data_IF_808950690266
#
_entry.id   IF_808950690266
#
_cell.length_a   1.000
_cell.length_b   1.000
_cell.length_c   1.000
_cell.angle_alpha   90.00
_cell.angle_beta   90.00
_cell.angle_gamma   90.00
#
_symmetry.space_group_name_H-M   'P 1'
#
loop_
_entity.id
_entity.type
_entity.pdbx_description
1 polymer ?
#
# COMPACT_ATOMS: atom_id res chain seq x y z
N UNK A 1 -10.09 -8.63 33.56
CA UNK A 1 -10.29 -8.49 32.17
C UNK A 1 -10.02 -10.02 31.25
N UNK A 2 -9.04 -11.03 31.40
CA UNK A 2 -8.38 -11.85 30.40
C UNK A 2 -9.11 -12.88 30.95
N UNK A 3 -9.33 -13.20 31.83
CA UNK A 3 -10.67 -14.65 32.62
C UNK A 3 -12.19 -13.61 31.71
N UNK A 4 -12.88 -13.30 32.01
CA UNK A 4 -14.18 -12.71 31.84
C UNK A 4 -14.35 -12.02 30.27
N UNK A 5 -13.43 -11.17 30.17
CA UNK A 5 -13.84 -10.74 28.82
C UNK A 5 -14.31 -11.35 27.87
N UNK A 6 -15.87 -11.32 27.19
CA UNK A 6 -16.48 -12.03 26.23
C UNK A 6 -16.22 -11.99 24.71
N UNK A 7 -15.99 -10.26 24.71
CA UNK A 7 -15.77 -9.89 23.40
C UNK A 7 -14.72 -8.50 23.50
N UNK A 8 -13.89 -8.55 22.61
CA UNK A 8 -12.96 -7.74 22.32
C UNK A 8 -12.92 -6.55 21.15
N UNK A 9 -12.77 -5.20 21.28
CA UNK A 9 -12.43 -4.12 20.25
C UNK A 9 -11.55 -4.00 20.25
N UNK A 10 -10.40 -4.17 19.40
CA UNK A 10 -8.90 -3.73 19.11
C UNK A 10 -8.71 -2.91 17.50
N UNK A 11 -7.77 -2.11 17.64
CA UNK A 11 -7.18 -1.32 16.30
C UNK A 11 -5.82 -2.42 15.82
N UNK A 12 -5.34 -1.30 15.55
CA UNK A 12 -3.90 -2.61 14.54
C UNK A 12 -2.69 -2.79 15.78
N UNK A 13 -2.37 -1.77 16.35
CA UNK A 13 -1.52 -1.34 17.37
C UNK A 13 -0.98 -2.81 18.19
N UNK A 14 -1.62 -3.20 18.22
CA UNK A 14 -1.53 -4.63 19.11
C UNK A 14 -1.67 -5.71 18.15
N UNK A 15 -0.72 -6.85 18.59
CA UNK A 15 -0.83 -8.24 18.02
C UNK A 15 -1.24 -9.54 18.62
N UNK A 16 -1.95 -10.29 18.34
CA UNK A 16 -2.69 -11.27 18.86
C UNK A 16 -2.03 -12.82 18.91
N UNK A 17 -0.91 -12.85 18.82
CA UNK A 17 -0.42 -14.61 18.65
C UNK A 17 -1.61 -15.55 19.43
N UNK A 18 -1.06 -17.09 18.93
CA UNK A 18 -1.36 -17.68 19.63
C UNK A 18 -1.74 -18.00 21.46
N UNK A 19 -0.15 -17.60 21.58
CA UNK A 19 -0.07 -17.48 23.27
C UNK A 19 -0.56 -16.58 23.59
N UNK A 20 -0.95 -15.09 23.27
CA UNK A 20 -1.98 -14.71 23.69
C UNK A 20 -3.30 -15.11 23.38
N UNK A 21 -3.70 -15.26 22.79
CA UNK A 21 -5.12 -15.93 22.45
C UNK A 21 -5.35 -17.32 23.77
N UNK A 22 -4.63 -17.79 23.84
CA UNK A 22 -4.67 -18.72 25.22
C UNK A 22 -4.82 -18.09 26.83
N UNK A 23 -4.16 -17.12 26.66
CA UNK A 23 -4.67 -16.22 27.74
C UNK A 23 -5.95 -15.81 28.33
N UNK A 24 -6.45 -15.69 26.93
CA UNK A 24 -8.12 -15.68 27.19
C UNK A 24 -9.25 -16.70 27.48
N UNK A 25 -9.46 -16.67 28.74
CA UNK A 25 -10.52 -17.61 29.08
C UNK A 25 -11.77 -17.67 28.49
N UNK A 26 -12.73 -16.25 28.76
CA UNK A 26 -13.96 -16.43 28.23
C UNK A 26 -13.81 -15.72 26.73
N UNK A 27 -12.82 -15.17 26.08
CA UNK A 27 -13.09 -15.02 24.70
C UNK A 27 -13.95 -15.55 23.75
N UNK A 28 -15.26 -15.07 22.97
CA UNK A 28 -15.95 -15.88 22.55
C UNK A 28 -15.83 -14.78 20.85
N UNK A 29 -14.98 -13.70 20.84
CA UNK A 29 -15.16 -12.79 19.37
C UNK A 29 -14.42 -11.51 19.86
N UNK A 30 -13.15 -11.17 18.35
CA UNK A 30 -12.40 -9.95 18.29
C UNK A 30 -13.36 -9.59 17.31
N UNK A 31 -13.01 -8.05 17.92
CA UNK A 31 -13.81 -7.29 15.93
C UNK A 31 -12.26 -6.33 15.88
N UNK A 32 -11.95 -6.29 15.13
CA UNK A 32 -10.83 -5.39 14.23
C UNK A 32 -11.59 -4.34 13.71
N UNK A 33 -11.36 -2.74 14.81
CA UNK A 33 -12.17 -1.90 14.02
C UNK A 33 -11.35 -1.44 13.19
N UNK A 34 -11.08 -2.06 12.00
CA UNK A 34 -10.35 -1.40 10.53
C UNK A 34 -10.86 -3.01 9.44
N UNK A 35 -10.27 -2.63 8.57
CA UNK A 35 -10.63 -3.45 7.11
C UNK A 35 -9.27 -4.75 7.35
N UNK A 36 -7.68 -4.32 7.54
CA UNK A 36 -7.26 -5.66 7.85
C UNK A 36 -6.74 -6.04 9.30
N UNK A 37 -6.77 -7.13 9.39
CA UNK A 37 -6.75 -8.32 10.36
C UNK A 37 -5.40 -9.24 10.18
N UNK A 38 -4.89 -9.22 9.89
CA UNK A 38 -3.17 -9.69 10.20
C UNK A 38 -2.17 -9.39 11.05
N UNK A 39 -2.62 -8.49 12.10
CA UNK A 39 -2.27 -8.68 13.74
C UNK A 39 -2.77 -9.42 14.55
N UNK A 40 -3.91 -10.40 14.01
CA UNK A 40 -4.72 -11.39 14.89
C UNK A 40 -4.22 -12.66 14.25
N UNK A 41 -3.91 -14.07 14.57
CA UNK A 41 -3.37 -15.33 14.27
C UNK A 41 -5.08 -16.20 14.23
N UNK A 42 -5.96 -15.82 13.12
CA UNK A 42 -7.16 -16.14 12.83
C UNK A 42 -7.46 -17.34 12.56
N UNK A 43 -6.47 -17.97 12.83
CA UNK A 43 -6.26 -19.60 12.17
C UNK A 43 -6.44 -20.17 13.72
N UNK A 44 -5.55 -19.76 14.66
CA UNK A 44 -5.42 -20.18 16.11
C UNK A 44 -6.59 -19.67 17.39
N UNK A 45 -7.07 -18.32 16.57
CA UNK A 45 -8.51 -17.52 17.11
C UNK A 45 -9.75 -18.59 16.70
N UNK A 46 -9.63 -18.96 15.24
CA UNK A 46 -10.72 -20.34 14.87
C UNK A 46 -10.59 -21.59 15.76
N UNK A 47 -9.07 -22.06 16.20
CA UNK A 47 -9.12 -23.65 16.57
C UNK A 47 -9.51 -23.09 18.19
N UNK A 48 -9.63 -21.99 18.98
CA UNK A 48 -10.05 -21.66 20.00
C UNK A 48 -11.68 -21.53 20.26
N UNK A 49 -11.89 -21.70 19.19
CA UNK A 49 -13.57 -21.46 19.00
C UNK A 49 -14.04 -19.44 19.75
N UNK A 50 -13.08 -18.75 19.10
CA UNK A 50 -13.32 -17.30 18.68
C UNK A 50 -13.26 -17.01 17.66
N UNK A 51 -14.28 -16.28 17.30
CA UNK A 51 -14.85 -15.54 16.38
C UNK A 51 -14.08 -14.72 15.80
N UNK A 52 -13.06 -13.91 14.48
CA UNK A 52 -12.37 -13.03 14.28
C UNK A 52 -13.42 -12.00 13.24
N UNK A 53 -13.79 -10.75 13.97
CA UNK A 53 -14.71 -9.97 12.43
C UNK A 53 -13.58 -8.53 12.10
N UNK A 54 -13.98 -8.20 11.25
CA UNK A 54 -13.39 -6.92 10.59
C UNK A 54 -14.63 -5.76 10.11
N UNK A 55 -13.97 -4.43 9.37
CA UNK A 55 -14.95 -3.50 9.40
C UNK A 55 -14.44 -2.73 8.21
N UNK A 56 -15.12 -3.29 6.91
CA UNK A 56 -14.13 -3.66 5.91
C UNK A 56 -14.58 -2.61 4.90
N UNK A 57 -15.40 -1.95 5.06
CA UNK A 57 -16.12 -0.72 4.30
C UNK A 57 -15.96 0.47 4.75
N UNK A 58 -15.14 0.61 5.63
CA UNK A 58 -15.35 2.20 7.01
C UNK A 58 -14.57 3.46 6.15
N UNK A 59 -12.95 3.35 5.22
CA UNK A 59 -11.92 3.87 5.00
C UNK A 59 -11.87 3.46 3.56
N UNK A 60 -12.44 2.72 2.70
CA UNK A 60 -12.19 2.51 1.30
C UNK A 60 -12.33 3.67 0.16
N UNK A 61 -13.07 4.74 0.68
CA UNK A 61 -12.80 5.73 -0.30
C UNK A 61 -11.63 7.00 0.12
N UNK A 62 -11.25 7.32 1.34
CA UNK A 62 -10.40 7.82 1.92
C UNK A 62 -9.26 7.00 1.66
N UNK A 63 -8.99 5.96 1.97
CA UNK A 63 -7.29 5.23 1.30
C UNK A 63 -7.11 5.27 0.06
N UNK A 64 -8.63 5.39 -0.71
CA UNK A 64 -7.82 5.80 -2.27
C UNK A 64 -7.60 6.93 -1.98
N UNK A 65 -8.37 8.03 -1.96
CA UNK A 65 -8.06 9.30 -1.80
C UNK A 65 -6.45 9.91 -1.75
N UNK A 66 -5.94 9.39 -0.05
CA UNK A 66 -5.02 9.28 0.29
C UNK A 66 -3.59 8.73 -0.63
N UNK A 67 -4.35 7.68 -0.98
CA UNK A 67 -3.05 6.93 -1.83
C UNK A 67 -2.99 7.78 -3.45
N UNK A 68 -4.20 8.64 -4.04
CA UNK A 68 -3.99 9.06 -4.59
C UNK A 68 -2.90 10.61 -4.86
N UNK A 69 -3.46 10.97 -3.50
CA UNK A 69 -2.45 11.99 -2.83
C UNK A 69 -1.21 11.64 -3.16
N UNK A 70 -0.96 10.81 -2.80
CA UNK A 70 0.50 10.00 -2.45
C UNK A 70 1.15 10.10 -3.66
N UNK A 71 0.85 9.40 -4.90
CA UNK A 71 0.94 9.10 -6.29
C UNK A 71 1.29 10.79 -6.78
N UNK A 72 0.22 11.60 -6.75
CA UNK A 72 0.07 12.83 -6.93
C UNK A 72 1.61 13.60 -6.47
N UNK A 73 1.74 13.40 -5.27
CA UNK A 73 3.26 14.16 -4.52
C UNK A 73 4.41 13.61 -5.30
N UNK A 74 4.47 12.43 -5.49
CA UNK A 74 5.45 11.52 -5.73
C UNK A 74 5.65 12.53 -7.27
N UNK A 75 4.69 12.49 -8.51
CA UNK A 75 4.45 12.64 -9.65
C UNK A 75 4.96 14.78 -9.83
N UNK A 76 4.14 15.34 -9.14
CA UNK A 76 4.41 16.77 -9.03
C UNK A 76 5.12 17.25 -7.93
N UNK A 77 5.62 16.59 -6.89
CA UNK A 77 6.59 17.18 -5.96
C UNK A 77 6.20 17.63 -4.91
N UNK A 78 4.55 18.15 -4.93
CA UNK A 78 3.98 19.02 -4.28
C UNK A 78 4.62 18.95 -2.62
N UNK A 79 4.65 17.75 -2.12
CA UNK A 79 5.25 18.13 -0.94
C UNK A 79 6.84 18.27 -0.46
N UNK A 80 6.91 18.08 -1.17
CA UNK A 80 9.03 18.42 -1.28
C UNK A 80 8.86 19.93 -1.30
N UNK A 81 8.63 20.34 -2.56
CA UNK A 81 8.89 22.22 -2.96
C UNK A 81 8.42 22.57 -1.95
N UNK A 82 6.87 21.90 -1.34
CA UNK A 82 6.58 22.79 -0.21
C UNK A 82 7.93 22.95 1.11
N UNK A 83 8.07 21.66 1.55
CA UNK A 83 9.63 21.60 2.10
C UNK A 83 10.69 22.47 1.91
N UNK A 84 10.77 22.74 0.69
CA UNK A 84 12.59 23.17 0.27
C UNK A 84 12.19 24.91 0.46
N UNK A 85 10.47 25.33 0.32
CA UNK A 85 10.38 26.54 0.40
C UNK A 85 10.37 27.03 2.51
N UNK A 86 9.79 25.70 3.48
CA UNK A 86 10.10 26.29 4.58
C UNK A 86 11.16 26.29 5.34
N UNK A 87 12.26 25.12 4.15
CA UNK A 87 13.29 25.46 4.32
C UNK A 87 14.30 26.61 4.14
N UNK A 88 13.57 28.14 3.78
CA UNK A 88 14.39 29.12 3.47
C UNK A 88 14.67 28.97 2.01
N UNK A 89 14.85 27.96 0.77
CA UNK A 89 14.95 28.07 -0.49
C UNK A 89 14.16 29.18 -1.18
N UNK A 90 15.03 29.91 -2.05
CA UNK A 90 14.33 30.88 -2.48
C UNK A 90 14.71 30.89 -4.36
N UNK A 91 13.23 31.09 -4.97
CA UNK A 91 12.98 30.25 -6.44
C UNK A 91 12.54 31.87 -6.85
N UNK A 92 13.17 32.32 -7.58
CA UNK A 92 12.79 33.36 -8.51
C UNK A 92 13.31 33.79 -9.76
N UNK A 93 13.94 33.04 -10.68
CA UNK A 93 13.34 32.84 -11.90
C UNK A 93 13.25 31.28 -12.25
N UNK A 94 13.10 31.05 -13.94
CA UNK A 94 12.31 30.06 -14.41
C UNK A 94 13.56 28.94 -14.31
N UNK A 95 14.95 28.89 -14.55
CA UNK A 95 15.70 28.18 -13.70
C UNK A 95 15.71 27.62 -12.54
N UNK A 96 15.66 28.60 -11.65
CA UNK A 96 15.52 27.79 -10.21
C UNK A 96 14.28 26.92 -10.07
N UNK A 97 12.72 27.21 -10.78
CA UNK A 97 11.75 26.65 -11.07
C UNK A 97 11.61 25.27 -11.34
N UNK A 98 12.42 25.27 -12.50
CA UNK A 98 13.17 24.44 -13.52
C UNK A 98 14.05 22.99 -12.19
N UNK A 99 14.96 23.38 -11.83
CA UNK A 99 15.73 22.71 -10.53
C UNK A 99 15.22 22.12 -9.45
N UNK A 100 14.49 22.99 -8.72
CA UNK A 100 13.99 22.76 -7.22
C UNK A 100 12.97 21.95 -7.55
N UNK A 101 12.01 21.83 -8.91
CA UNK A 101 10.56 20.96 -9.15
C UNK A 101 11.74 19.81 -10.12
N UNK A 102 13.18 19.96 -9.85
CA UNK A 102 13.47 19.15 -11.19
C UNK A 102 12.89 17.27 -10.38
N UNK A 103 13.04 16.45 -11.73
CA UNK A 103 11.79 15.26 -11.34
C UNK A 103 10.61 14.95 -11.61
N UNK A 104 9.73 16.85 -11.19
CA UNK A 104 8.22 16.56 -11.72
C UNK A 104 7.73 16.12 -12.99
N UNK A 105 7.22 14.99 -13.25
CA UNK A 105 7.23 14.19 -14.50
C UNK A 105 4.92 14.26 -14.89
N UNK A 106 5.31 14.67 -16.54
CA UNK A 106 3.79 14.64 -16.93
C UNK A 106 3.24 12.90 -16.39
N UNK A 107 1.94 13.25 -16.06
CA UNK A 107 0.96 11.66 -15.65
C UNK A 107 0.73 11.03 -16.72
N UNK A 108 0.17 11.84 -17.74
CA UNK A 108 -1.06 11.01 -19.22
C UNK A 108 -0.13 10.57 -19.86
N UNK A 109 -0.40 9.34 -20.06
CA UNK A 109 1.11 8.04 -20.69
C UNK A 109 1.43 7.31 -19.66
N UNK A 110 1.32 7.27 -18.48
CA UNK A 110 2.22 6.51 -17.70
C UNK A 110 1.31 5.15 -17.44
N UNK A 111 2.14 4.43 -16.46
CA UNK A 111 1.35 3.23 -16.34
C UNK A 111 1.04 3.14 -14.72
N UNK A 112 0.17 2.98 -14.34
CA UNK A 112 -0.07 2.51 -12.72
C UNK A 112 -0.40 1.10 -12.63
N UNK A 113 0.75 0.44 -11.99
CA UNK A 113 0.51 -1.17 -11.20
C UNK A 113 -0.03 -1.20 -10.64
N UNK A 114 -1.16 -1.70 -10.16
CA UNK A 114 -1.95 -2.27 -8.64
C UNK A 114 -1.69 -3.10 -8.16
N UNK A 115 -1.61 -3.53 -7.38
CA UNK A 115 -0.93 -4.79 -6.66
C UNK A 115 -2.09 -5.34 -5.83
N UNK A 116 -3.37 -6.39 -5.60
CA UNK A 116 -4.17 -6.72 -4.99
C UNK A 116 -5.56 -5.03 -5.94
N UNK A 117 -6.68 -6.21 -6.27
CA UNK A 117 -7.74 -5.50 -6.85
C UNK A 117 -8.83 -5.23 -6.02
N UNK A 118 -8.89 -5.45 -4.52
CA UNK A 118 -10.12 -5.35 -4.05
C UNK A 118 -10.71 -4.18 -4.13
N UNK A 119 -11.37 -3.65 -2.65
CA UNK A 119 -12.32 -2.57 -2.55
C UNK A 119 -11.42 -0.97 -3.11
N UNK A 120 -10.39 -0.91 -2.09
CA UNK A 120 -9.84 0.74 -2.19
C UNK A 120 -8.44 -0.10 -3.78
N UNK A 121 -7.85 -0.54 -3.96
CA UNK A 121 -7.48 -1.12 -5.34
C UNK A 121 -8.55 -0.12 -6.70
N UNK A 122 -9.52 -0.79 -6.80
CA UNK A 122 -10.82 -0.36 -7.44
C UNK A 122 -11.04 0.52 -7.46
N UNK A 123 -11.16 1.92 -6.22
CA UNK A 123 -11.26 2.84 -6.14
C UNK A 123 -10.67 3.49 -6.56
N UNK A 124 -9.44 3.29 -6.28
CA UNK A 124 -7.45 3.58 -7.08
C UNK A 124 -7.85 3.97 -8.46
N UNK A 125 -7.99 2.88 -9.00
CA UNK A 125 -7.90 2.66 -10.33
C UNK A 125 -9.02 3.62 -11.17
N UNK A 126 -10.09 3.52 -10.89
CA UNK A 126 -11.14 4.66 -11.12
C UNK A 126 -10.77 5.78 -11.21
N UNK A 127 -10.14 6.23 -9.96
CA UNK A 127 -9.62 8.15 -9.96
C UNK A 127 -8.23 8.46 -11.05
N UNK A 128 -7.69 7.30 -10.81
CA UNK A 128 -6.51 7.37 -12.02
C UNK A 128 -6.38 7.22 -13.29
N UNK A 129 -7.52 6.84 -13.95
CA UNK A 129 -8.03 6.76 -15.18
C UNK A 129 -7.83 8.48 -15.72
N UNK A 130 -8.69 9.50 -14.54
CA UNK A 130 -9.30 10.54 -15.15
C UNK A 130 -7.85 11.51 -15.20
N UNK A 131 -7.02 11.03 -14.20
CA UNK A 131 -5.58 11.80 -14.46
C UNK A 131 -4.81 11.29 -16.08
N UNK A 132 -5.38 10.17 -16.64
CA UNK A 132 -4.66 9.76 -17.83
C UNK A 132 -3.51 8.67 -17.59
N UNK A 133 -3.94 7.95 -16.51
CA UNK A 133 -2.85 6.49 -16.31
C UNK A 133 -3.64 5.41 -17.03
N UNK A 134 -2.34 4.64 -17.71
CA UNK A 134 -2.99 3.43 -18.22
C UNK A 134 -3.07 2.50 -16.88
N UNK A 135 -4.16 1.78 -16.28
CA UNK A 135 -4.11 1.28 -15.21
C UNK A 135 -3.85 -0.54 -15.54
N UNK A 136 -2.62 -0.93 -15.18
CA UNK A 136 -2.39 -2.01 -15.18
C UNK A 136 -2.68 -2.70 -13.93
N UNK A 137 -3.21 -4.19 -13.48
CA UNK A 137 -3.41 -4.84 -11.95
C UNK A 137 -2.87 -6.35 -12.00
N UNK A 138 -2.30 -6.72 -10.94
CA UNK A 138 -2.05 -8.14 -10.72
C UNK A 138 -3.15 -8.31 -9.47
N UNK A 139 -3.96 -10.01 -9.56
CA UNK A 139 -4.51 -10.38 -8.35
C UNK A 139 -4.62 -11.31 -8.64
N UNK A 140 -4.11 -12.74 -7.82
CA UNK A 140 -4.14 -13.73 -8.31
C UNK A 140 -5.16 -14.48 -7.38
N UNK A 141 -6.10 -13.95 -6.77
CA UNK A 141 -7.25 -14.70 -5.69
C UNK A 141 -8.69 -13.90 -6.61
N UNK A 142 -8.57 -12.74 -7.50
CA UNK A 142 -9.41 -12.64 -7.87
C UNK A 142 -10.47 -13.44 -9.51
N UNK A 143 -11.13 -13.94 -9.49
CA UNK A 143 -11.88 -14.67 -10.75
C UNK A 143 -12.08 -14.01 -11.94
N UNK A 144 -12.01 -14.21 -12.92
CA UNK A 144 -11.97 -13.64 -14.66
C UNK A 144 -12.96 -12.63 -14.41
N UNK A 145 -13.03 -11.38 -15.34
CA UNK A 145 -14.03 -10.74 -15.77
C UNK A 145 -14.20 -9.08 -15.02
N UNK A 146 -13.55 -9.41 -13.92
CA UNK A 146 -13.32 -8.19 -13.32
C UNK A 146 -12.46 -6.79 -14.43
N UNK A 147 -11.59 -7.25 -15.09
CA UNK A 147 -11.06 -5.98 -15.50
C UNK A 147 -11.45 -5.72 -17.19
N UNK A 148 -12.86 -6.58 -17.28
CA UNK A 148 -13.42 -6.11 -18.48
C UNK A 148 -14.75 -5.32 -18.11
N UNK A 149 -15.08 -5.50 -16.77
CA UNK A 149 -16.04 -4.34 -15.94
C UNK A 149 -15.79 -3.19 -15.73
N UNK A 150 -14.42 -3.23 -15.00
CA UNK A 150 -13.50 -1.60 -14.86
C UNK A 150 -12.87 -1.41 -15.86
N UNK A 151 -13.06 -1.92 -17.46
CA UNK A 151 -12.01 -1.64 -18.60
C UNK A 151 -10.41 -1.20 -18.03
N UNK A 152 -10.03 -2.34 -17.04
CA UNK A 152 -8.62 -2.83 -16.79
C UNK A 152 -7.82 -3.45 -17.46
N UNK A 153 -6.48 -3.69 -17.41
CA UNK A 153 -5.63 -4.90 -18.65
C UNK A 153 -5.09 -5.68 -17.12
N UNK A 154 -5.51 -6.98 -17.32
CA UNK A 154 -5.19 -7.72 -15.72
C UNK A 154 -3.83 -8.55 -16.20
N UNK A 155 -2.94 -8.40 -15.44
CA UNK A 155 -1.47 -9.32 -15.54
C UNK A 155 -1.38 -10.47 -14.89
N UNK A 156 -0.83 -11.71 -15.55
CA UNK A 156 -0.83 -12.91 -14.66
C UNK A 156 0.12 -13.07 -13.51
N UNK A 157 1.15 -12.19 -13.76
CA UNK A 157 1.96 -12.46 -12.93
C UNK A 157 2.51 -11.05 -12.37
N UNK A 158 3.34 -11.07 -11.22
CA UNK A 158 3.80 -10.22 -10.23
C UNK A 158 5.05 -9.42 -11.19
N UNK A 159 5.39 -10.02 -11.50
CA UNK A 159 7.02 -9.49 -12.83
C UNK A 159 6.39 -8.58 -13.86
N UNK A 160 5.49 -9.45 -14.28
CA UNK A 160 4.63 -8.84 -15.39
C UNK A 160 4.21 -7.00 -14.88
N UNK A 161 3.77 -7.22 -14.01
CA UNK A 161 3.13 -5.83 -12.82
C UNK A 161 4.44 -4.94 -13.26
N UNK A 162 5.28 -5.31 -12.31
CA UNK A 162 6.57 -4.71 -11.86
C UNK A 162 7.24 -3.91 -13.59
N UNK A 163 7.72 -4.94 -13.94
CA UNK A 163 8.20 -4.62 -15.29
C UNK A 163 7.33 -3.68 -16.58
N UNK A 164 5.73 -3.39 -16.86
CA UNK A 164 5.35 -2.47 -17.32
C UNK A 164 4.86 -1.09 -16.36
N UNK A 165 5.01 -1.27 -15.24
CA UNK A 165 4.69 0.13 -14.37
C UNK A 165 5.87 1.30 -13.90
N UNK A 166 5.20 2.22 -14.34
CA UNK A 166 6.21 3.32 -13.99
C UNK A 166 6.27 3.75 -12.46
N UNK A 167 4.55 3.65 -11.98
CA UNK A 167 4.19 3.62 -10.77
C UNK A 167 3.38 1.97 -10.22
N UNK A 168 4.13 1.34 -8.81
CA UNK A 168 3.27 0.54 -8.35
C UNK A 168 2.76 1.04 -7.25
N UNK A 169 1.77 0.93 -6.90
CA UNK A 169 0.86 0.83 -5.53
C UNK A 169 0.04 -0.67 -4.96
N UNK A 170 0.41 -0.68 -3.99
CA UNK A 170 -0.27 -1.69 -2.58
C UNK A 170 -1.11 -1.73 -2.25
N UNK A 171 -2.09 -2.48 -2.83
CA UNK A 171 -3.66 -2.44 -2.01
C UNK A 171 -3.90 -4.09 -1.37
N UNK A 172 -2.80 -4.63 -1.80
CA UNK A 172 -3.25 -6.22 -0.84
C UNK A 172 -3.14 -6.63 0.05
N UNK A 173 -3.90 -7.48 1.27
CA UNK A 173 -4.02 -7.30 2.62
C UNK A 173 -2.25 -8.23 2.91
N UNK A 174 -1.87 -8.24 3.62
CA UNK A 174 -0.78 -9.20 4.32
C UNK A 174 -1.34 -10.38 4.71
N UNK A 175 -0.63 -11.34 4.07
CA UNK A 175 -0.90 -12.57 4.45
C UNK A 175 0.27 -13.59 4.52
N UNK A 176 0.36 -14.91 4.61
CA UNK A 176 1.35 -16.10 5.34
C UNK A 176 2.35 -16.04 4.00
N UNK A 177 1.53 -15.72 2.59
CA UNK A 177 2.86 -15.81 1.22
C UNK A 177 2.92 -14.65 0.55
N UNK A 178 2.78 -13.56 1.57
CA UNK A 178 3.47 -11.82 0.21
C UNK A 178 3.69 -11.10 1.45
N UNK A 179 4.46 -11.74 2.65
CA UNK A 179 5.13 -10.93 3.42
C UNK A 179 6.60 -10.65 2.76
N UNK A 180 7.34 -9.47 2.94
CA UNK A 180 8.27 -8.73 1.54
C UNK A 180 7.72 -9.04 -0.10
N UNK A 181 6.88 -9.25 -0.02
CA UNK A 181 6.40 -9.13 -1.48
C UNK A 181 6.74 -8.22 -2.69
N UNK A 182 7.78 -6.88 -1.81
CA UNK A 182 8.10 -5.82 -2.78
C UNK A 182 9.80 -5.99 -1.78
N UNK A 183 10.57 -7.12 -2.21
CA UNK A 183 12.05 -7.61 -1.52
C UNK A 183 12.80 -6.85 -2.82
N UNK A 184 14.25 -7.48 -2.35
CA UNK A 184 15.76 -7.21 -3.29
C UNK A 184 15.49 -7.70 -4.99
N UNK A 185 14.76 -8.47 -4.90
CA UNK A 185 14.90 -9.46 -5.94
C UNK A 185 13.20 -8.40 -7.05
N UNK A 186 12.75 -8.55 -6.18
CA UNK A 186 11.25 -7.82 -6.84
C UNK A 186 11.53 -6.74 -7.33
N UNK A 187 12.34 -5.88 -6.88
CA UNK A 187 12.91 -4.48 -6.53
C UNK A 187 13.55 -4.29 -7.89
N UNK A 188 14.39 -5.12 -8.29
CA UNK A 188 15.06 -5.34 -9.75
C UNK A 188 14.21 -5.84 -10.92
N UNK A 189 13.27 -6.14 -11.30
CA UNK A 189 12.35 -6.02 -11.78
C UNK A 189 10.97 -4.92 -12.22
N UNK A 190 11.44 -4.04 -11.19
CA UNK A 190 10.80 -2.66 -11.71
C UNK A 190 11.52 -2.15 -12.20
N UNK A 191 11.08 -1.43 -13.21
CA UNK A 191 11.32 -0.02 -14.36
C UNK A 191 12.30 0.70 -13.72
N UNK A 192 13.76 1.30 -14.12
CA UNK A 192 14.69 1.89 -13.32
C UNK A 192 13.86 3.35 -13.41
N UNK A 193 13.72 3.50 -12.27
CA UNK A 193 13.16 5.29 -12.00
C UNK A 193 11.69 5.43 -11.74
N UNK A 194 11.09 3.49 -11.17
CA UNK A 194 9.90 3.93 -11.08
C UNK A 194 9.36 4.50 -9.63
N UNK A 195 7.95 4.99 -9.21
CA UNK A 195 7.87 5.14 -8.14
C UNK A 195 6.98 3.82 -7.42
N UNK A 196 7.37 3.84 -5.82
CA UNK A 196 6.25 2.88 -5.28
C UNK A 196 5.62 3.36 -4.02
N UNK A 197 4.42 3.19 -4.30
CA UNK A 197 3.38 3.40 -2.83
C UNK A 197 2.67 2.66 -2.12
N UNK A 198 2.65 2.47 -0.49
CA UNK A 198 2.22 1.75 0.50
C UNK A 198 1.20 2.20 1.01
N UNK A 199 0.06 1.94 0.95
CA UNK A 199 -1.11 2.48 1.90
C UNK A 199 -1.96 1.38 2.23
N UNK A 200 -1.40 0.39 2.28
CA UNK A 200 -1.60 -1.45 2.78
C UNK A 200 -1.46 -1.84 3.65
N UNK A 201 0.08 -2.35 4.08
CA UNK A 201 0.57 -2.73 5.59
C UNK A 201 2.29 -2.92 5.32
N UNK A 202 2.80 -2.68 6.42
CA UNK A 202 4.44 -2.48 6.47
C UNK A 202 5.34 -3.53 5.58
N UNK A 203 4.72 -4.48 6.48
CA UNK A 203 5.71 -6.06 6.40
C UNK A 203 4.85 -6.58 4.50
N UNK A 204 4.33 -5.80 3.48
CA UNK A 204 4.47 -6.20 2.53
C UNK A 204 5.94 -5.87 1.83
N UNK A 205 6.47 -4.75 2.31
CA UNK A 205 8.28 -4.01 1.75
C UNK A 205 8.68 -4.60 2.43
N UNK A 206 9.87 -5.24 2.02
CA UNK A 206 11.23 -4.87 2.67
C UNK A 206 11.96 -3.22 2.86
N UNK A 207 12.30 -2.72 3.98
CA UNK A 207 12.61 -1.93 4.26
C UNK A 207 14.36 -1.52 3.65
N UNK A 208 15.33 -2.50 4.43
CA UNK A 208 16.22 -1.97 3.61
C UNK A 208 16.80 -2.42 2.05
N UNK A 209 15.89 -3.05 1.49
CA UNK A 209 15.59 -3.16 0.04
C UNK A 209 15.21 -2.05 -0.63
N UNK A 210 14.59 -1.29 0.03
CA UNK A 210 14.02 0.02 -0.47
C UNK A 210 14.54 1.27 -0.34
N UNK A 211 15.38 0.84 0.84
CA UNK A 211 16.00 2.14 0.60
C UNK A 211 17.61 2.26 0.61
N UNK A 212 17.92 0.96 -0.41
CA UNK A 212 18.79 0.55 -0.42
C UNK A 212 18.53 1.36 -2.79
N UNK A 213 17.57 0.58 -3.01
CA UNK A 213 16.71 0.75 -4.42
C UNK A 213 16.65 2.63 -4.37
N UNK A 214 16.68 3.36 -3.15
CA UNK A 214 16.10 4.24 -3.68
C UNK A 214 17.59 5.24 -3.38
N UNK A 215 18.58 4.87 -2.76
CA UNK A 215 19.80 5.33 -2.58
C UNK A 215 20.59 5.52 -4.16
N UNK A 216 20.44 4.16 -4.94
CA UNK A 216 20.97 3.70 -6.06
C UNK A 216 20.22 4.45 -7.47
N UNK A 217 19.05 5.35 -6.66
CA UNK A 217 18.38 5.62 -8.00
C UNK A 217 17.68 4.73 -8.69
N UNK A 218 17.56 3.48 -8.07
CA UNK A 218 16.77 2.55 -8.94
C UNK A 218 15.05 2.71 -8.71
N UNK A 219 14.80 3.12 -7.80
CA UNK A 219 13.18 3.37 -7.18
C UNK A 219 13.78 4.95 -7.36
N UNK A 220 12.79 6.14 -7.89
CA UNK A 220 12.82 7.66 -8.03
C UNK A 220 12.13 8.00 -6.48
N UNK A 221 11.12 7.39 -6.44
CA UNK A 221 10.72 7.51 -5.02
C UNK A 221 10.05 6.89 -4.87
N UNK A 222 9.48 7.00 -3.11
CA UNK A 222 8.72 5.89 -2.61
C UNK A 222 7.39 6.88 -1.36
N UNK A 223 6.27 6.74 -1.41
CA UNK A 223 5.60 6.88 -0.54
C UNK A 223 5.19 5.96 0.55
N UNK A 224 5.20 5.77 1.50
CA UNK A 224 4.83 5.42 2.47
C UNK A 224 4.10 5.65 3.62
N UNK A 225 2.20 5.28 3.56
CA UNK A 225 1.64 5.80 4.89
C UNK A 225 1.67 4.46 6.29
N UNK A 226 2.64 3.58 5.79
CA UNK A 226 2.62 2.39 6.74
C UNK A 226 4.14 1.48 6.76
N UNK A 227 4.81 0.78 7.88
CA UNK A 227 5.99 1.05 7.85
C UNK A 227 6.31 -0.57 8.56
N UNK A 228 6.92 -1.56 8.69
CA UNK A 228 7.70 -2.80 8.96
C UNK A 228 7.76 -2.82 10.39
N UNK A 229 8.23 -1.17 11.14
CA UNK A 229 7.66 -0.74 12.83
C UNK A 229 7.40 0.28 13.07
N UNK A 230 6.34 0.71 13.52
CA UNK A 230 5.18 1.47 14.34
C UNK A 230 5.14 1.49 15.32
N UNK A 231 5.16 3.22 16.20
CA UNK A 231 5.41 4.34 15.13
C UNK A 231 6.48 4.38 14.16
N UNK A 232 6.71 5.07 12.89
CA UNK A 232 7.57 5.30 12.28
C UNK A 232 8.68 6.45 12.91
#
# INVERSE_FOLDING_TARGET
VLNEAVGALMYHTITLTREDLEKFKALRIIVRIGSGFDNIDIKSAGDLGIAVCNVPAASVEETADSTMCHILNLYRRTTWLHQALREGTRVQSVEQIREVASGAARIRGETLGIIGLGRVGQAVALRAKAFGFSVIFYDPYLSDGMERALGLQRVSTLQDLLFHSDCVTLHCNLNEHNHHLINDFTIKQMRQGAFLVNTARGGLVDEKALAQALKEGRIRGAALDVHESEPF
#
